data_IF_066287135204
#
_entry.id   IF_066287135204
#
_cell.length_a   1.000
_cell.length_b   1.000
_cell.length_c   1.000
_cell.angle_alpha   90.00
_cell.angle_beta   90.00
_cell.angle_gamma   90.00
#
_symmetry.space_group_name_H-M   'P 1'
#
loop_
_entity.id
_entity.type
_entity.pdbx_description
1 polymer ?
#
# COMPACT_ATOMS: atom_id res chain seq x y z
N UNK A 1 -28.31 37.14 -33.53
CA UNK A 1 -28.30 36.62 -32.36
C UNK A 1 -28.56 35.27 -32.72
N UNK A 2 -27.66 34.07 -32.14
CA UNK A 2 -28.06 32.73 -32.29
C UNK A 2 -26.86 32.13 -33.70
N UNK A 3 -26.16 31.73 -33.50
CA UNK A 3 -26.25 29.97 -32.83
C UNK A 3 -24.88 29.66 -32.43
N UNK A 4 -24.75 29.75 -31.28
CA UNK A 4 -23.55 29.39 -30.21
C UNK A 4 -23.70 28.02 -29.74
N UNK A 5 -24.62 27.61 -30.11
CA UNK A 5 -24.78 25.93 -29.81
C UNK A 5 -24.57 24.80 -30.04
N UNK A 6 -23.15 24.96 -30.90
CA UNK A 6 -22.47 23.68 -31.09
C UNK A 6 -21.22 23.38 -30.52
N UNK A 7 -20.77 23.85 -28.94
CA UNK A 7 -19.78 23.93 -28.60
C UNK A 7 -19.91 22.96 -27.39
N UNK A 8 -21.15 22.43 -26.93
CA UNK A 8 -21.54 21.91 -25.34
C UNK A 8 -21.75 20.25 -25.90
N UNK A 9 -21.43 19.97 -27.07
CA UNK A 9 -21.59 18.35 -27.27
C UNK A 9 -20.64 17.23 -25.90
N UNK A 10 -21.02 17.18 -25.23
CA UNK A 10 -20.50 16.67 -23.69
C UNK A 10 -19.83 15.03 -24.80
N UNK A 11 -18.54 14.92 -24.77
CA UNK A 11 -18.93 13.50 -24.99
C UNK A 11 -19.12 12.50 -24.24
N UNK A 12 -20.10 12.05 -24.16
CA UNK A 12 -20.43 10.50 -23.73
C UNK A 12 -19.62 9.24 -23.89
N UNK A 13 -19.18 9.21 -22.66
CA UNK A 13 -18.02 8.28 -22.87
C UNK A 13 -18.56 7.01 -22.53
N UNK A 14 -18.45 6.35 -23.32
CA UNK A 14 -19.16 4.96 -23.78
C UNK A 14 -18.89 4.07 -22.16
N UNK A 15 -19.91 3.63 -21.71
CA UNK A 15 -20.51 2.89 -20.07
C UNK A 15 -18.89 2.06 -20.39
N UNK A 16 -18.08 2.58 -19.20
CA UNK A 16 -17.00 1.91 -18.76
C UNK A 16 -17.06 0.55 -18.60
N UNK A 17 -16.72 -0.48 -19.28
CA UNK A 17 -16.57 -1.84 -19.39
C UNK A 17 -15.49 -2.06 -18.45
N UNK A 18 -16.46 -2.68 -17.08
CA UNK A 18 -15.46 -3.15 -15.87
C UNK A 18 -14.60 -4.48 -16.31
N UNK A 19 -13.85 -4.70 -17.06
CA UNK A 19 -13.16 -5.86 -17.35
C UNK A 19 -12.89 -7.33 -16.72
N UNK A 20 -12.21 -6.67 -15.11
CA UNK A 20 -11.96 -7.45 -14.07
C UNK A 20 -12.06 -6.51 -12.90
N UNK A 21 -12.94 -7.12 -11.90
CA UNK A 21 -12.64 -6.31 -10.94
C UNK A 21 -11.88 -7.25 -9.68
N UNK A 22 -10.65 -6.74 -9.52
CA UNK A 22 -9.78 -6.95 -8.86
C UNK A 22 -9.75 -6.65 -7.23
N UNK A 23 -10.31 -7.40 -6.27
CA UNK A 23 -10.08 -6.62 -5.01
C UNK A 23 -9.06 -6.28 -4.09
N UNK A 24 -8.88 -5.05 -3.97
CA UNK A 24 -7.87 -4.17 -3.47
C UNK A 24 -7.68 -4.60 -2.26
N UNK A 25 -8.18 -5.09 -1.35
CA UNK A 25 -8.28 -5.84 -0.15
C UNK A 25 -8.64 -7.13 -0.13
N UNK A 26 -7.91 -8.59 0.18
CA UNK A 26 -8.24 -9.17 0.69
C UNK A 26 -8.59 -9.66 1.63
N UNK A 27 -9.94 -10.07 1.73
CA UNK A 27 -10.81 -9.76 3.10
C UNK A 27 -10.12 -11.24 3.71
N UNK A 28 -9.48 -11.39 4.78
CA UNK A 28 -8.98 -12.73 5.69
C UNK A 28 -10.24 -13.25 6.01
N UNK A 29 -10.13 -14.79 5.42
CA UNK A 29 -11.03 -15.94 5.72
C UNK A 29 -11.00 -16.12 7.16
N UNK A 30 -12.64 -16.13 7.21
CA UNK A 30 -12.96 -16.58 9.05
C UNK A 30 -12.06 -17.34 9.21
N UNK A 31 -11.21 -17.88 10.49
CA UNK A 31 -10.91 -18.97 10.02
C UNK A 31 -11.52 -19.86 11.58
N UNK A 32 -11.64 -21.30 10.35
CA UNK A 32 -12.55 -22.63 11.00
C UNK A 32 -12.29 -23.29 11.53
N UNK A 33 -10.76 -23.71 11.92
CA UNK A 33 -10.25 -24.47 13.08
C UNK A 33 -9.32 -23.84 13.98
N UNK A 34 -8.68 -24.25 15.15
CA UNK A 34 -8.14 -23.74 16.75
C UNK A 34 -6.90 -23.62 16.01
N UNK A 35 -6.04 -24.63 14.79
CA UNK A 35 -5.06 -24.41 14.75
C UNK A 35 -4.92 -22.74 13.46
N UNK A 36 -5.85 -22.20 13.03
CA UNK A 36 -5.79 -21.07 12.57
C UNK A 36 -6.09 -19.98 12.74
N UNK A 37 -6.63 -20.14 14.02
CA UNK A 37 -7.02 -19.11 15.18
C UNK A 37 -5.73 -19.10 16.01
N UNK A 38 -4.55 -19.90 16.04
CA UNK A 38 -3.50 -19.42 16.92
C UNK A 38 -2.46 -18.81 16.05
N UNK A 39 -2.63 -19.36 14.61
CA UNK A 39 -1.92 -18.80 13.43
C UNK A 39 -1.94 -17.36 13.80
N UNK A 40 -3.61 -16.84 13.51
CA UNK A 40 -3.89 -15.91 13.94
C UNK A 40 -3.63 -14.66 14.49
N UNK A 41 -3.55 -15.60 15.91
CA UNK A 41 -3.08 -14.86 17.28
C UNK A 41 -1.38 -14.57 16.88
N UNK A 42 -0.71 -15.19 16.67
CA UNK A 42 1.00 -15.32 16.64
C UNK A 42 0.97 -13.81 15.82
N UNK A 43 0.48 -13.76 14.35
CA UNK A 43 0.44 -12.81 13.54
C UNK A 43 0.31 -11.39 14.05
N UNK A 44 -1.07 -11.23 14.63
CA UNK A 44 -1.08 -10.33 15.18
C UNK A 44 -0.41 -9.38 15.98
N UNK A 45 -0.52 -10.36 17.23
CA UNK A 45 1.06 -10.35 18.20
C UNK A 45 2.20 -9.73 17.71
N UNK A 46 2.79 -10.67 16.63
CA UNK A 46 3.72 -10.39 15.72
C UNK A 46 3.84 -9.17 14.92
N UNK A 47 2.76 -8.28 14.53
CA UNK A 47 2.56 -7.43 13.89
C UNK A 47 2.21 -6.15 15.33
N UNK A 48 1.93 -6.36 15.92
CA UNK A 48 1.66 -5.55 16.96
C UNK A 48 3.28 -5.27 17.97
N UNK A 49 4.17 -6.07 18.11
CA UNK A 49 5.78 -5.88 18.41
C UNK A 49 6.42 -5.23 17.51
N UNK A 50 5.93 -5.33 16.15
CA UNK A 50 6.93 -4.83 15.25
C UNK A 50 6.43 -3.02 15.20
N UNK A 51 5.52 -2.79 15.00
CA UNK A 51 5.25 -1.67 15.83
C UNK A 51 5.72 -0.56 16.32
N UNK A 52 5.68 -1.38 18.20
CA UNK A 52 6.13 -0.94 18.90
C UNK A 52 7.82 -0.86 18.99
N UNK A 53 8.54 -2.09 18.10
CA UNK A 53 9.82 -2.27 17.90
C UNK A 53 10.45 -1.04 17.27
N UNK A 54 9.48 -0.63 16.16
CA UNK A 54 9.39 0.83 15.01
C UNK A 54 10.47 -0.32 13.71
N UNK A 55 9.86 -1.66 13.91
CA UNK A 55 10.93 -2.76 12.49
C UNK A 55 9.67 -2.56 11.53
N UNK A 56 10.33 -1.95 10.58
CA UNK A 56 9.41 -1.57 9.02
C UNK A 56 9.50 -3.43 8.49
N UNK A 57 8.92 -4.09 7.77
CA UNK A 57 9.02 -5.16 7.11
C UNK A 57 9.27 -5.10 6.03
N UNK A 58 9.79 -5.39 5.09
CA UNK A 58 10.36 -5.50 3.37
C UNK A 58 9.00 -5.93 2.71
N UNK A 59 8.80 -6.94 3.12
CA UNK A 59 7.20 -7.76 2.24
C UNK A 59 6.36 -6.65 2.31
N UNK A 60 5.54 -6.15 3.26
CA UNK A 60 4.80 -5.17 3.54
C UNK A 60 5.11 -4.06 3.31
N UNK A 61 6.30 -3.74 2.36
CA UNK A 61 6.65 -2.42 2.09
C UNK A 61 6.50 -1.98 0.26
N UNK A 62 6.77 -3.78 -0.06
CA UNK A 62 6.95 -4.07 -1.69
C UNK A 62 5.48 -4.57 -2.27
N UNK A 63 4.48 -5.15 -1.22
CA UNK A 63 3.38 -5.26 -1.54
C UNK A 63 2.10 -3.56 -1.44
N UNK A 64 3.01 -3.01 -0.41
CA UNK A 64 2.45 -1.51 -0.49
C UNK A 64 2.56 -0.82 -1.81
N UNK A 65 3.87 -0.69 -1.89
CA UNK A 65 4.27 -0.25 -3.36
C UNK A 65 3.73 -0.42 -4.21
N UNK A 66 3.84 -1.82 -5.28
CA UNK A 66 2.48 -2.55 -5.87
C UNK A 66 1.28 -2.06 -5.86
N UNK A 67 0.87 -1.96 -4.79
CA UNK A 67 -1.23 -1.40 -4.82
C UNK A 67 -1.06 -0.32 -4.84
N UNK A 68 0.01 0.70 -4.59
CA UNK A 68 -0.11 2.45 -4.29
C UNK A 68 0.46 3.18 -5.57
N UNK A 69 1.68 2.35 -5.88
CA UNK A 69 2.44 2.84 -6.91
C UNK A 69 2.93 1.84 -7.56
N UNK A 70 1.97 1.05 -8.70
CA UNK A 70 2.18 0.46 -9.75
C UNK A 70 3.77 1.17 -10.80
N UNK A 71 3.44 2.19 -10.83
CA UNK A 71 4.37 3.19 -12.14
C UNK A 71 6.23 3.30 -11.49
N UNK A 72 5.99 2.91 -9.90
CA UNK A 72 7.18 3.08 -9.46
C UNK A 72 7.97 1.58 -9.09
N UNK A 73 9.22 1.22 -9.56
CA UNK A 73 9.92 0.15 -9.26
C UNK A 73 10.47 -0.15 -7.73
N UNK A 74 9.93 -0.82 -6.62
CA UNK A 74 10.03 -0.99 -5.39
C UNK A 74 11.58 -0.88 -5.19
N UNK A 75 12.07 -0.15 -4.19
CA UNK A 75 13.56 -0.65 -3.87
C UNK A 75 13.98 -1.69 -3.13
N UNK A 76 15.36 -2.26 -3.53
CA UNK A 76 15.73 -3.31 -2.92
C UNK A 76 16.05 -3.24 -1.29
N UNK A 77 16.08 -4.62 -0.70
CA UNK A 77 16.23 -5.01 0.96
C UNK A 77 17.16 -4.20 1.21
N UNK A 78 18.21 -3.94 0.78
CA UNK A 78 19.56 -3.57 1.19
C UNK A 78 19.42 -2.10 1.39
N UNK A 79 18.80 -1.16 0.65
CA UNK A 79 18.56 0.19 0.68
C UNK A 79 17.41 0.09 1.38
N UNK A 80 16.36 -0.69 1.86
CA UNK A 80 15.45 -0.63 2.71
C UNK A 80 15.83 -1.03 3.91
N UNK A 81 16.57 -1.62 4.34
CA UNK A 81 17.17 -1.62 5.03
C UNK A 81 18.06 -0.36 6.01
N UNK A 82 19.25 0.54 4.99
CA UNK A 82 19.72 1.23 5.39
C UNK A 82 18.78 2.66 5.33
N UNK A 83 17.44 2.71 4.80
CA UNK A 83 16.83 3.72 4.96
C UNK A 83 15.95 3.64 6.35
N UNK A 84 15.68 2.25 7.11
CA UNK A 84 15.30 2.10 8.27
C UNK A 84 16.19 2.62 9.12
N UNK A 85 17.16 2.33 8.83
CA UNK A 85 18.68 2.37 10.28
C UNK A 85 18.37 4.41 10.09
N UNK A 86 18.49 5.00 9.02
CA UNK A 86 18.81 6.17 8.83
C UNK A 86 17.31 6.85 9.82
N UNK A 87 16.22 6.22 9.73
CA UNK A 87 15.08 6.65 10.09
C UNK A 87 15.39 6.33 11.73
N UNK A 88 15.86 5.96 12.03
CA UNK A 88 15.98 5.26 13.82
C UNK A 88 17.29 6.55 14.17
N UNK A 89 17.88 6.33 13.49
CA UNK A 89 19.53 7.16 13.82
C UNK A 89 20.08 8.14 12.94
N UNK A 90 18.93 9.38 13.00
CA UNK A 90 19.29 10.23 11.54
C UNK A 90 20.22 11.40 12.20
N UNK A 91 21.68 11.00 11.28
CA UNK A 91 22.39 11.83 11.48
C UNK A 91 22.33 13.29 10.87
N UNK A 92 21.77 13.58 10.60
CA UNK A 92 21.27 14.86 9.89
C UNK A 92 19.71 15.18 10.42
N UNK A 93 19.38 16.39 11.09
CA UNK A 93 18.02 16.34 11.86
C UNK A 93 17.04 16.37 10.72
N UNK A 94 16.11 15.60 10.95
CA UNK A 94 14.60 15.28 10.54
C UNK A 94 14.34 14.77 9.60
N UNK A 95 14.32 13.46 8.86
CA UNK A 95 13.89 12.70 7.57
C UNK A 95 12.26 12.24 8.59
N UNK A 96 11.31 12.44 8.79
CA UNK A 96 10.29 12.04 9.50
C UNK A 96 9.90 10.74 8.61
N UNK A 97 9.63 9.63 8.98
CA UNK A 97 9.20 8.23 8.99
C UNK A 97 7.78 8.59 8.02
N UNK A 98 8.18 9.07 6.20
CA UNK A 98 7.38 9.08 5.43
C UNK A 98 7.41 7.79 4.38
N UNK A 99 6.14 7.32 3.81
CA UNK A 99 6.38 6.42 2.81
C UNK A 99 7.34 7.39 1.56
N UNK A 100 8.40 6.69 0.97
CA UNK A 100 9.40 7.18 -0.01
C UNK A 100 8.59 7.31 -1.17
N UNK A 101 7.30 7.84 -1.72
CA UNK A 101 6.26 8.60 -2.46
C UNK A 101 6.16 10.18 -2.28
#
# INVERSE_FOLDING_TARGET
MSDSRALFKTPRYAAFQIIRCQPLFTVQAKPHNVSDWLKLAIKRTAQSFRLMVGVQDYHNYVQHMKVRHPETEPMTEKEFHRRCLEARFPSEGGKMGKCPC
#
